data_IF_085310065612
#
_entry.id   IF_085310065612
#
_cell.length_a   1.000
_cell.length_b   1.000
_cell.length_c   1.000
_cell.angle_alpha   90.00
_cell.angle_beta   90.00
_cell.angle_gamma   90.00
#
_symmetry.space_group_name_H-M   'P 1'
#
loop_
_entity.id
_entity.type
_entity.pdbx_description
1 polymer ?
#
# COMPACT_ATOMS: atom_id res chain seq x y z
N UNK A 1 -10.75 5.33 30.52
CA UNK A 1 -10.49 5.65 29.94
C UNK A 1 -10.66 6.83 29.94
N UNK A 2 -9.51 7.59 29.18
CA UNK A 2 -9.41 8.81 29.07
C UNK A 2 -9.68 9.46 27.94
N UNK A 3 -11.32 9.77 27.71
CA UNK A 3 -11.32 10.89 26.50
C UNK A 3 -10.37 12.06 26.64
N UNK A 4 -9.15 11.85 25.62
CA UNK A 4 -8.61 13.56 25.73
C UNK A 4 -8.88 13.99 24.29
N UNK A 5 -10.21 15.54 25.11
CA UNK A 5 -10.37 16.10 23.87
C UNK A 5 -9.51 17.17 22.84
N UNK A 6 -8.23 16.42 22.42
CA UNK A 6 -7.56 16.59 21.45
C UNK A 6 -7.92 16.17 20.43
N UNK A 7 -8.47 17.97 19.52
CA UNK A 7 -9.00 17.36 18.10
C UNK A 7 -7.48 16.76 17.30
N UNK A 8 -6.96 16.37 17.55
CA UNK A 8 -5.30 15.72 17.14
C UNK A 8 -5.45 14.66 17.03
N UNK A 9 -4.81 14.23 15.97
CA UNK A 9 -4.34 12.50 15.87
C UNK A 9 -2.94 12.70 15.71
N UNK A 10 -1.68 12.46 15.81
CA UNK A 10 -0.34 12.20 15.53
C UNK A 10 -0.19 10.50 14.41
N UNK A 11 0.54 10.94 13.70
CA UNK A 11 0.89 10.18 13.12
C UNK A 11 2.69 9.83 13.07
N UNK A 12 3.19 8.98 13.40
CA UNK A 12 4.72 8.57 13.34
C UNK A 12 5.49 8.00 12.36
N UNK A 13 4.32 6.57 12.62
CA UNK A 13 4.85 5.54 10.85
C UNK A 13 4.96 6.03 9.37
N UNK A 14 4.55 6.97 9.71
CA UNK A 14 4.31 7.32 8.05
C UNK A 14 4.98 8.80 7.68
N UNK A 15 5.39 8.89 6.57
CA UNK A 15 5.84 10.17 6.20
C UNK A 15 4.82 11.16 6.06
N UNK A 16 4.84 12.77 5.88
CA UNK A 16 4.03 13.76 5.75
C UNK A 16 3.46 13.44 4.45
N UNK A 17 4.30 13.41 3.34
CA UNK A 17 3.58 12.97 2.28
C UNK A 17 2.65 11.64 2.25
N UNK A 18 2.96 10.89 3.11
CA UNK A 18 1.64 9.65 2.86
C UNK A 18 0.57 9.98 3.42
N UNK A 19 0.82 10.60 4.12
CA UNK A 19 -0.61 11.09 5.29
C UNK A 19 -1.16 12.04 4.38
N UNK A 20 -0.54 13.17 3.60
CA UNK A 20 -1.03 14.04 2.77
C UNK A 20 -2.13 13.09 1.54
N UNK A 21 -1.43 12.23 1.04
CA UNK A 21 -2.36 11.93 -0.17
C UNK A 21 -3.26 10.53 0.68
N UNK A 22 -2.97 10.55 1.63
CA UNK A 22 -4.07 9.84 2.19
C UNK A 22 -5.48 11.23 2.69
N UNK A 23 -5.25 12.19 2.67
CA UNK A 23 -6.13 12.84 3.08
C UNK A 23 -6.93 13.29 1.94
N UNK A 24 -5.76 13.84 0.31
CA UNK A 24 -6.36 13.98 -0.91
C UNK A 24 -7.31 12.75 -1.10
N UNK A 25 -6.99 11.38 -0.72
CA UNK A 25 -8.00 10.30 -1.28
C UNK A 25 -8.96 10.72 -0.70
N UNK A 26 -9.39 10.96 0.32
CA UNK A 26 -10.40 11.12 1.39
C UNK A 26 -11.48 12.16 1.03
N UNK A 27 -10.59 13.06 0.17
CA UNK A 27 -11.50 14.13 0.11
C UNK A 27 -11.83 13.84 -1.75
N UNK A 28 -10.97 13.34 -2.42
CA UNK A 28 -11.60 13.14 -3.95
C UNK A 28 -11.36 11.77 -4.44
N UNK A 29 -11.49 11.17 -3.38
CA UNK A 29 -11.83 9.11 -4.12
C UNK A 29 -10.51 8.72 -5.03
N UNK A 30 -9.42 9.60 -4.97
CA UNK A 30 -8.57 9.89 -5.95
C UNK A 30 -7.27 10.15 -5.37
N UNK A 31 -6.09 9.72 -6.22
CA UNK A 31 -4.92 10.63 -5.82
C UNK A 31 -4.23 10.45 -7.58
N UNK A 32 -3.75 12.09 -7.29
CA UNK A 32 -3.18 12.36 -9.17
C UNK A 32 -1.58 11.83 -8.67
N UNK A 33 -0.97 11.56 -7.77
CA UNK A 33 0.53 11.43 -7.78
C UNK A 33 0.69 10.29 -6.53
N UNK A 34 0.71 8.97 -6.84
CA UNK A 34 0.96 8.02 -5.93
C UNK A 34 2.09 6.95 -6.22
N UNK A 35 2.66 7.09 -7.72
CA UNK A 35 4.10 6.45 -7.86
C UNK A 35 5.05 6.82 -6.79
N UNK A 36 5.72 5.24 -6.57
CA UNK A 36 6.84 5.42 -5.79
C UNK A 36 6.08 5.19 -4.11
N UNK A 37 4.84 5.83 -3.85
CA UNK A 37 3.93 5.44 -2.42
C UNK A 37 2.86 4.52 -2.27
N UNK A 38 3.18 3.56 -3.53
CA UNK A 38 1.94 2.85 -3.78
C UNK A 38 2.22 1.28 -2.09
N UNK A 39 3.22 1.15 -2.12
CA UNK A 39 3.38 0.32 -0.82
C UNK A 39 2.78 0.92 0.59
N UNK A 40 3.25 2.25 0.59
CA UNK A 40 3.26 2.71 2.06
C UNK A 40 1.81 3.31 2.13
N UNK A 41 0.97 4.04 0.60
CA UNK A 41 -0.24 4.12 0.32
C UNK A 41 -1.10 3.03 0.92
N UNK A 42 -0.83 1.62 1.03
CA UNK A 42 -1.42 0.11 1.70
C UNK A 42 -0.98 -0.12 2.94
N UNK A 43 -0.06 0.39 3.48
CA UNK A 43 0.17 0.31 4.63
C UNK A 43 -0.46 1.07 5.59
N UNK A 44 -0.54 2.59 5.01
CA UNK A 44 -1.97 3.46 6.09
C UNK A 44 -3.23 3.39 5.93
N UNK A 45 -3.49 2.64 5.02
CA UNK A 45 -4.99 2.49 4.60
C UNK A 45 -5.54 0.97 5.33
N UNK A 46 -4.33 0.24 5.40
CA UNK A 46 -4.83 -1.15 6.03
C UNK A 46 -4.71 -0.54 7.68
N UNK A 47 -3.72 0.35 7.88
CA UNK A 47 -4.05 0.47 9.27
C UNK A 47 -4.93 1.48 9.98
N UNK A 48 -5.79 2.11 9.09
CA UNK A 48 -6.55 3.05 9.40
C UNK A 48 -7.98 2.46 8.94
N UNK A 49 -8.06 1.44 7.89
CA UNK A 49 -9.14 0.18 8.08
C UNK A 49 -9.89 1.42 6.53
N UNK A 50 -9.53 1.77 6.00
CA UNK A 50 -9.53 2.64 4.74
C UNK A 50 -9.80 1.54 3.66
N UNK A 51 -11.01 0.73 3.31
CA UNK A 51 -11.22 0.05 2.23
C UNK A 51 -10.96 0.58 0.83
N UNK A 52 -11.65 1.60 0.25
CA UNK A 52 -11.21 2.10 -0.76
C UNK A 52 -9.84 2.03 -1.20
N UNK A 53 -9.25 3.12 -0.10
CA UNK A 53 -7.95 3.10 -0.37
C UNK A 53 -6.89 2.04 -0.46
N UNK A 54 -7.04 1.43 0.56
CA UNK A 54 -6.55 -0.57 -0.02
C UNK A 54 -6.89 -0.80 -1.23
N UNK A 55 -7.90 -0.80 -1.37
CA UNK A 55 -8.12 -1.62 -3.13
C UNK A 55 -7.57 -0.93 -3.67
N UNK A 56 -7.40 0.68 -3.83
CA UNK A 56 -6.77 1.58 -4.76
C UNK A 56 -5.14 1.15 -4.90
N UNK A 57 -4.78 1.04 -3.80
CA UNK A 57 -3.52 0.80 -3.39
C UNK A 57 -2.74 -0.51 -4.21
N UNK A 58 -3.54 -1.21 -3.84
CA UNK A 58 -3.53 -3.18 -4.47
C UNK A 58 -3.33 -2.89 -6.06
N UNK A 59 -4.69 -2.17 -6.52
CA UNK A 59 -4.52 -1.59 -7.73
C UNK A 59 -3.40 -1.59 -8.71
N UNK A 60 -2.96 -0.37 -7.93
CA UNK A 60 -1.91 0.41 -8.64
C UNK A 60 -0.41 -0.18 -8.20
N UNK A 61 -0.20 -1.19 -7.28
CA UNK A 61 0.78 -2.11 -6.94
C UNK A 61 0.42 -3.42 -8.21
N UNK A 62 -0.59 -3.38 -8.44
CA UNK A 62 -0.41 -4.48 -9.53
C UNK A 62 -0.16 -4.05 -11.04
N UNK A 63 -0.63 -3.07 -11.21
CA UNK A 63 -0.08 -2.03 -12.61
C UNK A 63 0.92 -1.98 -12.59
N UNK A 64 1.62 -0.79 -11.71
CA UNK A 64 3.11 -1.08 -11.83
C UNK A 64 4.51 -2.00 -11.22
N UNK A 65 3.49 -3.20 -12.05
CA UNK A 65 4.62 -4.50 -10.97
C UNK A 65 5.93 -4.40 -11.80
N UNK A 66 6.96 -4.28 -11.86
CA UNK A 66 8.07 -4.52 -12.50
C UNK A 66 8.99 -5.22 -11.40
N UNK A 67 10.17 -5.66 -12.28
CA UNK A 67 11.35 -6.53 -11.71
C UNK A 67 11.78 -5.15 -9.96
N UNK A 68 11.88 -4.69 -10.45
CA UNK A 68 11.92 -3.99 -8.91
C UNK A 68 11.19 -3.64 -7.73
N UNK A 69 10.52 -4.20 -8.09
CA UNK A 69 9.03 -4.07 -6.90
C UNK A 69 8.89 -5.07 -6.59
N UNK A 70 9.36 -6.24 -7.88
CA UNK A 70 8.22 -7.68 -7.76
C UNK A 70 8.55 -8.60 -6.61
N UNK A 71 9.68 -8.05 -5.51
CA UNK A 71 10.25 -8.75 -4.05
C UNK A 71 9.20 -8.08 -3.33
N UNK A 72 9.47 -6.66 -2.93
CA UNK A 72 8.93 -6.41 -1.78
C UNK A 72 7.30 -6.54 -1.88
N UNK A 73 6.48 -6.40 -2.95
CA UNK A 73 5.05 -6.40 -3.53
C UNK A 73 4.97 -7.93 -2.52
N UNK A 74 5.49 -9.16 -3.38
CA UNK A 74 6.12 -10.65 -3.15
C UNK A 74 5.58 -10.32 -1.56
N UNK A 75 6.48 -9.72 -0.38
CA UNK A 75 6.42 -9.99 0.88
C UNK A 75 5.38 -9.08 1.32
N UNK A 76 5.03 -7.53 1.08
CA UNK A 76 3.64 -7.21 1.54
C UNK A 76 2.66 -8.23 1.34
N UNK A 77 2.32 -9.23 0.20
CA UNK A 77 1.19 -9.63 -0.36
C UNK A 77 1.16 -11.09 0.72
N UNK A 78 2.29 -11.58 0.96
CA UNK A 78 2.44 -12.88 2.30
C UNK A 78 2.30 -11.96 3.58
N UNK A 79 2.98 -10.68 3.92
CA UNK A 79 2.87 -10.44 5.21
C UNK A 79 1.48 -10.57 5.72
N UNK A 80 0.53 -9.31 4.67
CA UNK A 80 -0.81 -9.17 5.21
C UNK A 80 -2.04 -9.72 3.88
N UNK A 81 -1.42 -11.43 3.86
CA UNK A 81 -2.34 -12.60 2.76
C UNK A 81 -3.30 -11.68 2.34
N UNK A 82 -2.79 -11.01 1.43
CA UNK A 82 -3.28 -10.53 -0.53
C UNK A 82 -3.25 -11.82 -0.89
N UNK A 83 -4.23 -12.93 -0.89
CA UNK A 83 -3.95 -14.62 -1.80
C UNK A 83 -4.37 -13.77 -3.29
N UNK A 84 -4.47 -13.23 -3.95
CA UNK A 84 -4.67 -12.95 -4.93
C UNK A 84 -3.74 -11.92 -5.80
N UNK A 85 -3.46 -10.92 -4.82
CA UNK A 85 -2.04 -10.03 -5.28
C UNK A 85 -0.98 -10.70 -5.00
N UNK A 86 -0.96 -11.91 -4.31
CA UNK A 86 0.26 -12.90 -4.14
C UNK A 86 0.54 -13.77 -5.22
N UNK A 87 -0.36 -14.40 -5.65
CA UNK A 87 -0.69 -14.93 -7.24
C UNK A 87 -0.38 -14.55 -8.03
N UNK A 88 -0.58 -12.96 -8.76
CA UNK A 88 0.02 -12.39 -9.68
C UNK A 88 1.39 -11.90 -9.58
N UNK A 89 1.58 -11.53 -8.29
CA UNK A 89 3.10 -11.23 -8.28
C UNK A 89 3.93 -12.38 -8.34
N UNK A 90 4.30 -13.66 -7.74
CA UNK A 90 4.55 -15.38 -8.29
C UNK A 90 4.33 -15.63 -9.84
N UNK A 91 3.17 -15.00 -10.39
CA UNK A 91 3.16 -15.29 -11.77
C UNK A 91 4.08 -14.38 -12.82
N UNK A 92 3.97 -13.30 -12.00
CA UNK A 92 5.30 -11.95 -12.61
C UNK A 92 6.73 -12.24 -12.80
N UNK A 93 7.01 -13.09 -11.05
CA UNK A 93 8.33 -13.59 -11.41
C UNK A 93 8.81 -14.54 -11.83
N UNK A 94 8.04 -15.63 -11.78
CA UNK A 94 8.51 -16.79 -12.34
C UNK A 94 8.43 -16.91 -14.16
N UNK A 95 7.07 -15.94 -14.89
CA UNK A 95 7.38 -15.10 -16.20
C UNK A 95 9.00 -14.54 -16.26
N UNK A 96 9.75 -13.68 -15.45
CA UNK A 96 10.46 -13.36 -15.52
C UNK A 96 11.70 -14.10 -15.52
N UNK A 97 11.78 -14.77 -14.35
CA UNK A 97 12.82 -15.54 -13.63
C UNK A 97 13.78 -15.12 -12.84
N UNK A 98 13.04 -13.85 -11.90
CA UNK A 98 13.64 -13.52 -10.87
C UNK A 98 13.52 -14.38 -9.77
N UNK A 99 15.00 -14.26 -9.37
CA UNK A 99 15.60 -15.07 -8.38
C UNK A 99 15.03 -14.26 -7.16
N UNK A 100 14.35 -14.55 -6.09
CA UNK A 100 14.04 -13.64 -4.35
C UNK A 100 14.29 -14.77 -3.49
N UNK A 101 15.04 -13.93 -2.90
CA UNK A 101 15.63 -14.86 -1.45
C UNK A 101 14.24 -14.46 -0.82
N UNK A 102 13.79 -15.95 0.57
CA UNK A 102 13.06 -16.28 0.95
C UNK A 102 13.15 -16.06 2.44
#
# INVERSE_FOLDING_TARGET
MKENTDNAVEIKEFKPEIVEKMIEFRENDDIKEYKNYEADLFKIAHKYEMIKLTDFAIEKMAENLSVDYAESRLQIANLYGLKDFKKWCMGFVFRNNIDIEY
#
